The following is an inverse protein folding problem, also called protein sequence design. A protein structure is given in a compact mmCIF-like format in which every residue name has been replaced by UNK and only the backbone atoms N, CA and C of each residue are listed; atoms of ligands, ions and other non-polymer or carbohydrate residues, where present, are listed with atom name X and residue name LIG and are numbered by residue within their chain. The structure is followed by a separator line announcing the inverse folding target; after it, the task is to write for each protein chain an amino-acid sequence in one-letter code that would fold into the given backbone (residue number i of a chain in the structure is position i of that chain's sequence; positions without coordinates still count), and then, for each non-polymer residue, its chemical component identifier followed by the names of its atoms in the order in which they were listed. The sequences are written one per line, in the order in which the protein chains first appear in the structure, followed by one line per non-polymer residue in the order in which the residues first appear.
data_IF_754372029670
#
_entry.id   IF_754372029670
#
_cell.length_a   1.000
_cell.length_b   1.000
_cell.length_c   1.000
_cell.angle_alpha   90.00
_cell.angle_beta   90.00
_cell.angle_gamma   90.00
#
_symmetry.space_group_name_H-M   'P 1'
#
loop_
_entity.id
_entity.type
_entity.pdbx_description
1 polymer ?
#
# COMPACT_ATOMS: atom_id res chain seq x y z
N UNK A 1 -38.30 -6.10 -33.98
CA UNK A 1 -37.46 -6.16 -33.29
C UNK A 1 -35.91 -7.62 -33.06
N UNK A 2 -35.13 -7.06 -33.86
CA UNK A 2 -34.06 -8.09 -33.69
C UNK A 2 -33.87 -8.56 -32.06
N UNK A 3 -33.92 -9.53 -31.86
CA UNK A 3 -33.64 -10.09 -30.55
C UNK A 3 -31.93 -9.55 -29.73
N UNK A 4 -31.53 -8.52 -29.17
CA UNK A 4 -30.62 -8.74 -28.28
C UNK A 4 -29.75 -9.97 -27.83
N UNK A 5 -28.46 -10.27 -28.11
CA UNK A 5 -28.15 -11.29 -28.05
C UNK A 5 -27.63 -11.23 -26.36
N UNK A 6 -27.92 -11.43 -25.70
CA UNK A 6 -27.71 -12.01 -24.34
C UNK A 6 -26.89 -12.40 -23.83
N UNK A 7 -25.95 -12.95 -24.46
CA UNK A 7 -24.80 -13.80 -24.36
C UNK A 7 -23.36 -12.34 -24.36
N UNK A 8 -23.68 -11.99 -25.44
CA UNK A 8 -22.93 -10.69 -25.66
C UNK A 8 -22.97 -9.10 -24.97
N UNK A 9 -24.09 -9.14 -24.11
CA UNK A 9 -24.20 -8.17 -23.42
C UNK A 9 -23.98 -8.46 -22.25
N UNK A 10 -24.15 -9.64 -21.33
CA UNK A 10 -23.62 -10.03 -20.28
C UNK A 10 -22.23 -9.94 -20.13
N UNK A 11 -21.63 -10.64 -21.37
CA UNK A 11 -20.09 -10.60 -21.42
C UNK A 11 -19.41 -9.23 -21.44
N UNK A 12 -20.45 -8.35 -22.07
CA UNK A 12 -19.89 -6.71 -22.17
C UNK A 12 -20.08 -6.22 -20.53
N UNK A 13 -20.75 -6.42 -20.00
CA UNK A 13 -21.03 -5.57 -18.84
C UNK A 13 -20.13 -6.86 -17.67
N UNK A 14 -19.70 -7.97 -18.14
CA UNK A 14 -18.39 -8.68 -17.39
C UNK A 14 -16.96 -7.37 -17.08
N UNK A 15 -16.98 -7.39 -18.70
CA UNK A 15 -15.75 -6.76 -19.19
C UNK A 15 -15.87 -5.13 -18.33
N UNK A 16 -16.83 -4.40 -18.19
CA UNK A 16 -17.02 -3.51 -17.57
C UNK A 16 -16.82 -3.77 -15.99
N UNK A 17 -17.04 -4.24 -15.54
CA UNK A 17 -16.71 -4.79 -13.91
C UNK A 17 -15.23 -4.96 -13.88
N UNK A 18 -14.92 -5.52 -14.62
CA UNK A 18 -13.59 -6.27 -14.65
C UNK A 18 -12.47 -4.54 -14.94
N UNK A 19 -13.29 -3.55 -15.22
CA UNK A 19 -12.25 -2.81 -15.39
C UNK A 19 -12.54 -1.26 -14.42
N UNK A 20 -12.86 -1.95 -13.22
CA UNK A 20 -12.60 -1.17 -11.58
C UNK A 20 -11.51 -1.63 -11.16
N UNK A 21 -10.88 -2.23 -10.89
CA UNK A 21 -9.81 -3.25 -10.40
C UNK A 21 -8.80 -3.01 -10.98
N UNK A 22 -7.35 -2.32 -10.57
CA UNK A 22 -6.09 -3.45 -11.11
C UNK A 22 -5.79 -4.51 -11.30
N UNK A 23 -5.05 -5.12 -12.53
CA UNK A 23 -4.30 -6.43 -12.68
C UNK A 23 -3.52 -6.82 -11.71
N UNK A 24 -2.81 -5.91 -10.67
CA UNK A 24 -1.98 -6.30 -9.23
C UNK A 24 -3.38 -6.55 -7.97
N UNK A 25 -4.46 -5.77 -8.34
CA UNK A 25 -5.10 -5.56 -7.00
C UNK A 25 -5.99 -6.86 -6.93
N UNK A 26 -6.68 -7.57 -8.06
CA UNK A 26 -6.89 -8.15 -8.44
C UNK A 26 -6.05 -9.71 -8.11
N UNK A 27 -5.18 -9.64 -8.22
CA UNK A 27 -4.05 -10.70 -8.20
C UNK A 27 -4.16 -10.89 -6.29
N UNK A 28 -3.97 -10.21 -5.76
CA UNK A 28 -4.17 -10.51 -3.96
C UNK A 28 -5.17 -10.79 -4.10
N UNK A 29 -6.87 -10.07 -4.05
CA UNK A 29 -8.00 -10.25 -4.28
C UNK A 29 -8.35 -11.74 -4.09
N UNK A 30 -7.76 -12.56 -5.38
CA UNK A 30 -8.02 -13.89 -5.42
C UNK A 30 -7.10 -14.79 -4.95
N UNK A 31 -5.85 -14.20 -4.57
CA UNK A 31 -5.19 -15.47 -3.73
C UNK A 31 -5.55 -15.87 -2.65
N UNK A 32 -6.79 -14.38 -2.09
CA UNK A 32 -7.31 -14.15 -0.43
C UNK A 32 -8.66 -15.34 -0.42
N UNK A 33 -9.61 -14.76 -1.61
CA UNK A 33 -10.76 -15.91 -1.76
C UNK A 33 -10.42 -17.06 -2.60
N UNK A 34 -9.41 -17.26 -2.77
CA UNK A 34 -9.11 -18.69 -3.00
C UNK A 34 -9.06 -19.44 -1.55
N UNK A 35 -8.02 -18.65 -0.72
CA UNK A 35 -7.54 -19.17 0.56
C UNK A 35 -8.99 -19.70 1.54
N UNK A 36 -9.80 -18.91 1.38
CA UNK A 36 -11.09 -19.03 1.56
C UNK A 36 -11.95 -19.51 0.95
N UNK A 37 -12.04 -19.89 0.23
CA UNK A 37 -12.89 -21.27 -0.67
C UNK A 37 -12.01 -22.90 -0.38
N UNK A 38 -10.86 -22.66 -0.20
CA UNK A 38 -9.61 -24.01 0.22
C UNK A 38 -10.34 -24.11 1.90
N UNK A 39 -10.13 -23.18 2.40
CA UNK A 39 -10.85 -23.14 3.99
C UNK A 39 -12.17 -23.76 3.81
N UNK A 40 -13.53 -23.58 3.63
CA UNK A 40 -14.44 -24.05 3.28
C UNK A 40 -15.06 -25.29 2.95
N UNK A 41 -13.70 -26.03 1.51
CA UNK A 41 -13.90 -27.12 1.03
C UNK A 41 -12.94 -28.17 2.10
N UNK A 42 -12.81 -28.03 2.98
CA UNK A 42 -12.03 -28.76 4.22
C UNK A 42 -13.05 -28.80 5.27
N UNK A 43 -13.97 -27.39 5.73
CA UNK A 43 -14.47 -27.32 7.14
C UNK A 43 -15.87 -26.93 6.84
N UNK A 44 -16.39 -27.15 5.58
CA UNK A 44 -17.77 -26.33 5.45
C UNK A 44 -18.22 -26.92 4.08
N UNK A 45 -18.08 -28.00 3.59
CA UNK A 45 -18.41 -28.67 2.23
C UNK A 45 -20.00 -27.90 2.05
N UNK A 46 -21.03 -28.03 2.65
CA UNK A 46 -21.99 -28.22 2.41
C UNK A 46 -22.28 -26.41 2.02
N UNK A 47 -21.54 -25.53 2.10
CA UNK A 47 -21.53 -23.98 1.20
C UNK A 47 -21.10 -23.59 0.36
N UNK A 48 -19.93 -24.63 -0.39
CA UNK A 48 -19.86 -25.01 -1.78
C UNK A 48 -20.95 -25.26 -2.81
N UNK A 49 -20.91 -24.93 -4.29
CA UNK A 49 -21.66 -25.45 -5.10
C UNK A 49 -21.07 -26.49 -5.03
N UNK A 50 -21.91 -28.06 -5.30
CA UNK A 50 -21.94 -29.40 -6.01
C UNK A 50 -20.74 -29.23 -7.26
N UNK A 51 -21.53 -28.07 -8.39
CA UNK A 51 -20.33 -28.39 -9.73
C UNK A 51 -19.14 -27.96 -9.66
N UNK A 52 -19.03 -27.04 -8.63
CA UNK A 52 -17.48 -26.40 -8.19
C UNK A 52 -16.63 -27.68 -7.26
N UNK A 53 -17.23 -28.06 -6.83
CA UNK A 53 -16.36 -29.64 -5.84
C UNK A 53 -16.31 -30.25 -7.15
N UNK A 54 -17.04 -30.64 -7.48
CA UNK A 54 -16.45 -31.57 -8.76
C UNK A 54 -15.48 -31.48 -10.01
N UNK A 55 -15.22 -30.06 -9.85
CA UNK A 55 -13.96 -29.82 -10.81
C UNK A 55 -12.60 -29.72 -9.59
N UNK A 56 -13.09 -30.11 -8.42
CA UNK A 56 -12.03 -30.51 -7.65
C UNK A 56 -11.90 -31.88 -7.21
N UNK A 57 -10.93 -32.61 -7.87
CA UNK A 57 -10.55 -34.10 -7.51
C UNK A 57 -10.17 -33.95 -6.46
N UNK A 58 -9.78 -35.13 -5.42
CA UNK A 58 -9.17 -35.58 -4.10
C UNK A 58 -9.21 -34.57 -3.20
N UNK A 59 -10.06 -34.07 -2.33
CA UNK A 59 -10.37 -33.40 -1.71
C UNK A 59 -9.93 -34.22 -0.14
N UNK A 60 -9.43 -33.35 0.56
CA UNK A 60 -8.67 -34.23 1.82
C UNK A 60 -7.71 -35.09 1.66
N UNK A 61 -6.94 -35.34 0.18
CA UNK A 61 -5.61 -35.78 0.15
C UNK A 61 -4.20 -34.65 -0.35
N UNK A 62 -4.53 -33.17 -0.13
CA UNK A 62 -3.76 -32.46 -0.26
C UNK A 62 -3.90 -31.64 0.89
N UNK A 63 -2.42 -30.86 0.94
CA UNK A 63 -1.66 -29.85 1.79
C UNK A 63 -2.55 -29.22 1.33
N UNK A 64 -2.58 -27.85 2.60
CA UNK A 64 -3.89 -26.56 2.32
C UNK A 64 -2.94 -26.15 1.15
N UNK A 65 -1.48 -25.70 0.77
CA UNK A 65 -1.23 -25.00 -0.20
C UNK A 65 -1.36 -25.60 -1.33
N UNK A 66 -1.39 -26.64 -1.94
CA UNK A 66 -1.77 -27.76 -3.27
C UNK A 66 -3.43 -27.21 -2.91
N UNK A 67 -4.49 -27.80 -2.25
CA UNK A 67 -5.66 -27.19 -2.35
C UNK A 67 -5.98 -25.74 -2.61
N UNK A 68 -5.14 -24.72 -2.42
CA UNK A 68 -5.18 -23.65 -2.87
C UNK A 68 -4.91 -23.26 -4.43
N UNK A 69 -3.96 -23.92 -4.70
CA UNK A 69 -3.38 -24.29 -5.71
C UNK A 69 -4.52 -24.54 -7.07
N UNK A 70 -5.15 -25.91 -6.53
CA UNK A 70 -6.44 -26.82 -6.95
C UNK A 70 -8.04 -25.55 -7.37
N UNK A 71 -7.69 -25.07 -6.39
CA UNK A 71 -9.00 -23.80 -6.33
C UNK A 71 -8.47 -22.34 -7.29
N UNK A 72 -7.85 -22.35 -6.96
CA UNK A 72 -7.05 -21.29 -8.23
C UNK A 72 -7.30 -21.78 -9.80
N UNK A 73 -6.43 -23.03 -10.13
CA UNK A 73 -6.94 -23.56 -11.21
C UNK A 73 -8.57 -23.78 -11.24
N UNK A 74 -9.08 -24.44 -10.69
CA UNK A 74 -10.53 -24.17 -10.92
C UNK A 74 -11.57 -23.00 -11.51
N UNK A 75 -11.07 -21.71 -10.47
CA UNK A 75 -11.41 -20.61 -10.51
C UNK A 75 -10.72 -20.01 -11.92
N UNK A 76 -10.12 -20.03 -12.60
CA UNK A 76 -9.60 -19.61 -13.75
C UNK A 76 -9.97 -20.58 -15.06
N UNK A 77 -10.54 -21.79 -15.00
CA UNK A 77 -10.62 -22.60 -15.66
C UNK A 77 -12.12 -21.85 -16.56
N UNK A 78 -13.17 -22.06 -16.04
CA UNK A 78 -14.85 -21.76 -15.93
C UNK A 78 -15.15 -20.46 -15.00
N UNK A 79 -15.18 -19.27 -15.50
CA UNK A 79 -15.94 -18.19 -13.77
C UNK A 79 -17.66 -18.09 -14.14
N UNK A 80 -18.28 -19.36 -15.15
CA UNK A 80 -19.43 -19.74 -14.94
C UNK A 80 -19.96 -20.75 -13.68
N UNK A 81 -19.08 -21.21 -13.62
CA UNK A 81 -18.77 -21.91 -12.38
C UNK A 81 -19.38 -21.11 -11.12
N UNK A 82 -20.48 -21.15 -10.25
CA UNK A 82 -20.33 -20.32 -9.30
C UNK A 82 -19.87 -21.52 -8.03
N UNK A 83 -18.66 -20.48 -7.38
CA UNK A 83 -17.71 -21.56 -5.87
C UNK A 83 -18.44 -21.98 -4.98
N UNK A 84 -19.57 -21.36 -5.04
CA UNK A 84 -20.32 -20.87 -3.18
C UNK A 84 -21.83 -21.35 -3.66
N UNK A 85 -22.78 -21.73 -2.68
CA UNK A 85 -24.02 -21.46 -2.74
C UNK A 85 -24.52 -20.28 -1.82
N UNK A 86 -23.88 -18.74 -2.75
CA UNK A 86 -23.92 -17.85 -2.16
C UNK A 86 -25.08 -17.48 -1.28
N UNK A 87 -26.67 -17.91 -1.36
CA UNK A 87 -27.71 -17.69 -0.48
C UNK A 87 -27.31 -18.30 0.82
N UNK A 88 -26.51 -19.12 0.75
CA UNK A 88 -26.39 -19.93 2.07
C UNK A 88 -25.05 -19.64 3.31
N UNK A 89 -24.01 -18.53 2.35
CA UNK A 89 -23.16 -18.03 3.31
C UNK A 89 -23.59 -17.14 4.61
N UNK A 90 -22.82 -17.27 5.42
CA UNK A 90 -23.29 -16.37 6.70
C UNK A 90 -21.88 -16.07 6.90
N UNK A 91 -22.13 -14.29 7.61
CA UNK A 91 -21.35 -13.78 8.17
C UNK A 91 -20.29 -14.45 9.23
N UNK A 92 -20.82 -15.18 9.59
CA UNK A 92 -20.36 -16.11 11.02
C UNK A 92 -18.93 -17.31 10.32
N UNK A 93 -19.54 -17.53 9.04
CA UNK A 93 -18.72 -18.67 8.06
C UNK A 93 -17.42 -18.22 7.99
N UNK A 94 -17.57 -16.66 7.65
CA UNK A 94 -16.16 -16.19 7.14
C UNK A 94 -15.63 -15.16 8.25
N UNK A 95 -16.12 -15.20 9.71
CA UNK A 95 -15.25 -14.89 10.68
C UNK A 95 -14.97 -15.91 11.26
N UNK A 96 -15.60 -16.66 11.48
CA UNK A 96 -14.49 -18.05 11.68
C UNK A 96 -13.09 -18.76 11.13
N UNK A 97 -13.25 -17.84 9.88
CA UNK A 97 -12.37 -18.47 8.87
C UNK A 97 -11.23 -17.52 9.32
N UNK A 98 -11.30 -16.41 9.42
CA UNK A 98 -10.70 -14.96 10.38
C UNK A 98 -10.08 -15.52 11.21
N UNK A 99 -10.97 -15.88 12.19
CA UNK A 99 -10.09 -16.05 13.53
C UNK A 99 -9.17 -17.66 13.00
N UNK A 100 -9.64 -18.55 12.70
CA UNK A 100 -8.42 -19.96 12.19
C UNK A 100 -7.13 -18.90 11.67
N UNK A 101 -7.39 -17.63 10.86
CA UNK A 101 -6.23 -17.27 10.28
C UNK A 101 -4.90 -16.93 11.17
N UNK A 102 -3.48 -17.81 11.75
CA UNK A 102 -2.64 -17.03 12.49
C UNK A 102 -1.56 -16.60 11.19
N UNK A 103 -0.85 -15.52 11.81
CA UNK A 103 0.52 -15.56 11.27
C UNK A 103 1.62 -16.08 11.72
N UNK A 104 2.96 -16.17 11.07
CA UNK A 104 4.25 -17.17 11.17
C UNK A 104 4.33 -17.26 12.67
N UNK A 105 4.13 -15.96 13.06
CA UNK A 105 4.77 -16.27 14.93
C UNK A 105 3.72 -16.49 15.93
N UNK A 106 2.61 -17.62 15.54
CA UNK A 106 1.67 -17.54 15.91
C UNK A 106 0.67 -16.61 16.32
N UNK A 107 0.96 -14.92 15.98
CA UNK A 107 0.25 -13.94 16.30
C UNK A 107 -1.08 -13.59 15.49
N UNK A 108 -1.40 -12.87 16.03
CA UNK A 108 -3.42 -12.35 15.05
C UNK A 108 -2.95 -11.39 13.80
N UNK A 109 -4.11 -11.46 12.89
CA UNK A 109 -4.30 -11.15 11.88
C UNK A 109 -4.16 -9.34 12.24
N UNK A 110 -2.89 -8.20 11.36
CA UNK A 110 -3.22 -6.96 11.59
C UNK A 110 -4.46 -6.93 10.80
N UNK A 111 -5.17 -5.80 11.14
CA UNK A 111 -6.49 -4.72 10.98
C UNK A 111 -5.82 -4.34 9.56
N UNK A 112 -4.92 -3.80 8.87
CA UNK A 112 -4.61 -4.38 7.29
C UNK A 112 -4.90 -5.75 6.94
N UNK A 113 -4.65 -6.72 7.40
CA UNK A 113 -4.90 -7.44 6.70
C UNK A 113 -6.58 -7.97 6.90
N UNK A 114 -7.41 -7.63 7.83
CA UNK A 114 -8.51 -8.15 8.21
C UNK A 114 -9.25 -7.11 7.38
N UNK A 115 -8.95 -6.14 6.85
CA UNK A 115 -9.98 -5.04 6.04
C UNK A 115 -9.70 -5.37 4.21
N UNK A 116 -8.32 -6.21 4.01
CA UNK A 116 -8.18 -6.59 2.76
C UNK A 116 -8.85 -7.84 2.96
N UNK A 117 -9.01 -8.63 3.69
CA UNK A 117 -9.65 -10.24 3.62
C UNK A 117 -11.48 -9.84 3.48
N UNK A 118 -12.03 -8.76 3.60
CA UNK A 118 -13.57 -8.10 3.86
C UNK A 118 -13.44 -7.73 2.37
N UNK A 119 -12.47 -7.16 1.65
CA UNK A 119 -12.53 -6.08 0.31
C UNK A 119 -12.67 -7.60 -0.94
N UNK A 120 -11.16 -8.77 0.02
CA UNK A 120 -11.54 -9.93 -0.90
C UNK A 120 -12.96 -10.78 -0.86
N UNK A 121 -13.49 -10.69 -0.11
CA UNK A 121 -14.88 -11.22 -0.13
C UNK A 121 -16.16 -11.06 -0.74
N UNK A 122 -15.73 -9.10 -0.59
CA UNK A 122 -16.79 -8.25 -1.53
C UNK A 122 -16.61 -8.48 -2.61
N UNK A 123 -15.21 -8.53 -3.36
CA UNK A 123 -14.78 -9.04 -4.62
C UNK A 123 -15.33 -10.14 -4.87
N UNK A 124 -15.50 -11.46 -4.30
CA UNK A 124 -15.73 -12.61 -4.67
C UNK A 124 -17.23 -12.04 -5.37
N UNK A 125 -18.09 -11.36 -4.54
CA UNK A 125 -19.47 -11.91 -4.73
C UNK A 125 -19.80 -10.66 -6.13
N UNK A 126 -19.13 -9.35 -6.45
CA UNK A 126 -18.85 -8.46 -7.69
C UNK A 126 -18.53 -9.49 -8.36
N UNK A 127 -17.64 -10.69 -8.88
CA UNK A 127 -16.97 -11.00 -9.31
C UNK A 127 -18.05 -12.26 -9.92
N UNK A 128 -18.99 -12.86 -9.29
CA UNK A 128 -19.59 -13.67 -9.90
C UNK A 128 -20.86 -12.82 -9.77
N UNK A 129 -21.17 -11.51 -9.73
CA UNK A 129 -22.57 -10.82 -9.79
C UNK A 129 -23.68 -11.32 -9.04
N UNK A 130 -23.06 -11.92 -7.64
CA UNK A 130 -24.18 -11.82 -6.38
C UNK A 130 -24.54 -10.44 -5.48
N UNK A 131 -25.22 -10.52 -4.84
CA UNK A 131 -24.99 -9.36 -4.01
C UNK A 131 -25.43 -9.89 -2.28
N UNK A 132 -24.50 -9.51 -1.59
CA UNK A 132 -24.31 -9.24 -0.07
C UNK A 132 -26.15 -9.42 0.14
N UNK A 133 -26.41 -10.45 1.10
CA UNK A 133 -27.79 -10.58 1.71
C UNK A 133 -27.69 -9.10 2.40
N UNK A 134 -28.97 -8.31 2.92
CA UNK A 134 -28.99 -7.36 4.14
C UNK A 134 -28.32 -7.46 5.30
N UNK A 135 -28.84 -8.71 5.71
CA UNK A 135 -28.44 -9.18 7.02
C UNK A 135 -27.00 -9.29 7.24
N UNK A 136 -26.71 -9.73 6.19
CA UNK A 136 -25.21 -9.94 6.33
C UNK A 136 -24.33 -8.33 5.97
N UNK A 137 -24.49 -7.74 5.16
CA UNK A 137 -23.95 -6.30 5.00
C UNK A 137 -24.06 -5.46 6.27
N UNK A 138 -25.21 -5.76 7.51
CA UNK A 138 -25.22 -5.18 8.62
C UNK A 138 -24.77 -5.90 9.71
N UNK A 139 -24.23 -6.99 9.66
CA UNK A 139 -23.91 -8.26 10.58
C UNK A 139 -21.83 -8.33 10.35
N UNK A 140 -21.44 -7.54 9.18
CA UNK A 140 -20.24 -7.49 8.77
C UNK A 140 -19.10 -6.50 9.65
N UNK A 141 -19.62 -5.64 9.80
CA UNK A 141 -19.04 -4.25 10.49
C UNK A 141 -19.19 -4.19 12.17
N UNK A 142 -19.98 -5.03 12.61
CA UNK A 142 -20.11 -5.32 14.24
C UNK A 142 -18.90 -6.23 14.54
N UNK A 143 -19.25 -7.34 13.76
CA UNK A 143 -18.41 -8.89 14.04
C UNK A 143 -17.06 -8.33 13.73
N UNK A 144 -16.46 -7.55 13.08
CA UNK A 144 -14.76 -7.10 12.90
C UNK A 144 -14.69 -6.44 13.81
N UNK A 145 -15.39 -5.32 14.19
CA UNK A 145 -15.23 -4.46 14.90
C UNK A 145 -14.79 -5.02 16.16
N UNK A 146 -15.73 -6.02 16.73
CA UNK A 146 -15.56 -7.16 17.71
C UNK A 146 -13.76 -7.68 17.93
N UNK A 147 -13.68 -8.11 17.09
CA UNK A 147 -12.47 -9.10 16.60
C UNK A 147 -11.42 -8.23 16.36
N UNK A 148 -11.76 -6.86 16.01
CA UNK A 148 -10.49 -6.20 16.23
C UNK A 148 -10.33 -5.19 17.51
N UNK A 149 -11.01 -5.47 18.44
CA UNK A 149 -11.01 -5.43 20.31
C UNK A 149 -10.04 -6.81 20.53
N UNK A 150 -11.39 -7.63 20.39
CA UNK A 150 -10.52 -8.85 20.96
C UNK A 150 -8.94 -8.96 20.56
N UNK A 151 -8.45 -8.55 19.45
CA UNK A 151 -7.04 -8.71 19.49
C UNK A 151 -6.38 -7.26 20.28
N UNK A 152 -6.59 -6.52 19.91
CA UNK A 152 -6.28 -5.45 20.79
C UNK A 152 -6.43 -5.74 22.51
N UNK A 153 -7.22 -6.36 22.93
CA UNK A 153 -7.17 -6.95 24.46
C UNK A 153 -6.56 -8.48 24.79
N UNK A 154 -6.20 -9.06 23.84
CA UNK A 154 -5.39 -10.01 23.91
C UNK A 154 -3.77 -10.30 23.39
N UNK A 155 -3.34 -9.05 23.06
CA UNK A 155 -2.04 -8.42 23.02
C UNK A 155 -1.02 -8.81 24.35
N UNK A 156 -0.27 -9.24 24.72
CA UNK A 156 0.62 -9.17 25.77
C UNK A 156 0.77 -7.85 26.42
N UNK A 157 0.66 -7.88 27.64
CA UNK A 157 0.92 -6.44 28.21
C UNK A 157 2.52 -6.33 27.95
N UNK A 158 3.46 -7.14 27.27
CA UNK A 158 4.68 -6.33 26.49
C UNK A 158 5.02 -5.93 25.00
N UNK A 159 4.67 -4.95 24.96
CA UNK A 159 5.76 -4.42 23.44
C UNK A 159 5.37 -5.29 22.29
N UNK A 160 4.11 -5.91 22.00
CA UNK A 160 3.49 -6.37 20.69
C UNK A 160 2.84 -5.14 20.74
N UNK A 161 2.93 -4.07 20.04
CA UNK A 161 2.61 -2.84 19.46
C UNK A 161 1.71 -3.50 18.30
N UNK A 162 -0.03 -3.55 18.29
CA UNK A 162 -0.28 -4.43 16.73
C UNK A 162 0.21 -3.42 15.84
N UNK A 163 1.07 -3.88 15.20
CA UNK A 163 1.58 -2.98 13.93
C UNK A 163 0.52 -2.69 13.06
N UNK A 164 0.14 -1.63 13.02
CA UNK A 164 -0.46 -0.68 11.94
C UNK A 164 0.35 -0.60 11.31
N UNK A 165 0.07 -1.18 9.85
CA UNK A 165 0.73 -1.22 8.56
C UNK A 165 1.97 -0.20 8.43
N UNK A 166 1.60 1.27 9.09
CA UNK A 166 2.38 2.30 8.79
C UNK A 166 2.84 2.79 10.59
N UNK A 167 4.13 2.83 11.07
CA UNK A 167 4.69 3.61 11.98
C UNK A 167 3.79 4.90 12.06
N UNK A 168 3.07 5.46 12.79
CA UNK A 168 2.09 6.71 13.22
C UNK A 168 3.45 7.49 13.31
N UNK A 169 3.41 8.90 12.59
CA UNK A 169 3.80 9.59 12.52
C UNK A 169 3.76 10.39 13.93
N UNK A 170 4.66 10.42 14.96
CA UNK A 170 4.52 10.78 16.34
C UNK A 170 3.42 12.07 16.93
N UNK A 171 2.56 11.29 17.54
CA UNK A 171 1.73 12.22 18.38
C UNK A 171 2.06 13.88 18.30
N UNK A 172 3.25 13.85 18.58
CA UNK A 172 3.92 15.34 19.39
C UNK A 172 4.29 15.75 17.76
N UNK A 173 4.88 15.25 16.85
CA UNK A 173 4.85 16.53 15.83
C UNK A 173 3.37 16.25 15.10
N UNK A 174 2.16 16.13 15.17
CA UNK A 174 1.02 16.38 15.35
C UNK A 174 0.78 17.45 16.27
N UNK A 175 1.14 17.68 17.21
CA UNK A 175 0.73 18.74 18.60
C UNK A 175 1.70 19.62 18.12
N UNK A 176 3.07 19.57 17.32
CA UNK A 176 3.44 20.69 16.94
C UNK A 176 2.97 21.75 15.70
N UNK A 177 2.76 20.48 15.12
CA UNK A 177 2.09 21.41 13.45
C UNK A 177 0.93 22.06 13.75
N UNK A 178 0.02 21.51 14.60
CA UNK A 178 -1.17 22.32 15.02
C UNK A 178 -1.40 23.37 15.27
N UNK A 179 -0.14 23.65 16.46
CA UNK A 179 0.76 24.68 17.61
C UNK A 179 1.20 26.02 16.39
N UNK A 180 1.11 25.69 14.95
CA UNK A 180 1.67 26.84 14.42
C UNK A 180 0.99 27.78 13.64
N UNK A 181 1.12 29.08 13.52
CA UNK A 181 0.28 30.26 13.14
C UNK A 181 -0.13 29.91 12.10
N UNK A 182 0.87 29.38 11.25
CA UNK A 182 -0.05 29.17 9.44
C UNK A 182 0.06 27.70 9.45
N UNK A 183 -0.46 26.91 10.49
CA UNK A 183 -0.74 25.57 10.68
C UNK A 183 -1.20 24.79 9.67
N UNK A 184 -0.92 23.67 8.49
CA UNK A 184 -1.42 22.96 7.40
C UNK A 184 -2.67 22.71 8.18
N UNK A 185 -3.53 22.46 6.97
CA UNK A 185 -4.92 21.47 7.88
C UNK A 185 -5.02 20.57 8.05
N UNK A 186 -5.99 19.66 9.27
CA UNK A 186 -5.82 19.05 9.95
C UNK A 186 -5.63 17.27 8.75
N UNK A 187 -6.25 18.27 7.90
CA UNK A 187 -6.50 16.59 6.85
C UNK A 187 -5.38 16.60 6.10
N UNK A 188 -4.59 17.34 5.98
CA UNK A 188 -2.95 17.29 4.95
C UNK A 188 -2.02 16.69 5.88
N UNK A 189 -2.44 16.92 7.53
CA UNK A 189 -1.28 16.43 8.50
C UNK A 189 -1.85 15.00 8.15
N UNK A 190 -3.07 14.23 8.50
CA UNK A 190 -3.56 12.84 9.15
C UNK A 190 -3.13 12.18 7.37
N UNK A 191 -2.76 12.69 6.63
CA UNK A 191 -2.54 12.18 5.27
C UNK A 191 -1.21 11.77 5.13
N UNK A 192 -0.26 13.27 5.21
CA UNK A 192 1.20 12.96 5.51
C UNK A 192 1.45 11.77 6.44
N UNK A 193 0.71 11.50 7.83
CA UNK A 193 0.52 10.57 8.93
C UNK A 193 0.64 9.49 8.51
N UNK A 194 -0.52 8.96 7.19
CA UNK A 194 -0.82 7.78 6.60
C UNK A 194 -1.91 7.32 7.21
N UNK A 195 -2.66 8.42 8.17
CA UNK A 195 -3.94 8.30 8.88
C UNK A 195 -5.38 8.18 8.06
N UNK A 196 -6.08 7.49 8.12
CA UNK A 196 -7.36 7.84 7.76
C UNK A 196 -8.09 7.86 8.51
N UNK A 197 -8.90 9.51 7.52
CA UNK A 197 -10.22 10.58 8.17
C UNK A 197 -11.40 10.12 8.78
N UNK A 198 -11.43 8.53 7.90
CA UNK A 198 -12.42 7.86 8.23
C UNK A 198 -13.99 8.24 7.62
N UNK A 199 -14.75 7.27 7.69
CA UNK A 199 -16.32 7.59 7.58
C UNK A 199 -16.63 8.59 7.01
N UNK A 200 -17.51 9.49 7.36
CA UNK A 200 -17.53 10.86 7.43
C UNK A 200 -16.86 11.92 7.10
N UNK A 201 -16.01 11.36 7.50
CA UNK A 201 -15.14 12.93 7.15
C UNK A 201 -14.17 12.89 5.78
N UNK A 202 -13.73 11.71 5.29
CA UNK A 202 -13.39 11.44 3.82
C UNK A 202 -14.66 12.38 2.73
N UNK A 203 -15.81 12.11 3.17
CA UNK A 203 -16.92 12.77 2.07
C UNK A 203 -17.04 14.12 2.10
N UNK A 204 -16.85 15.26 3.29
CA UNK A 204 -16.67 16.44 3.04
C UNK A 204 -15.50 17.50 3.73
N UNK A 205 -14.49 16.53 3.79
CA UNK A 205 -13.30 17.47 3.82
C UNK A 205 -12.59 17.39 3.08
N UNK A 206 -12.51 18.32 2.67
CA UNK A 206 -11.60 18.85 1.39
C UNK A 206 -10.32 18.49 0.81
N UNK A 207 -9.52 17.78 0.01
CA UNK A 207 -8.17 17.96 0.16
C UNK A 207 -7.91 19.24 -0.51
N UNK A 208 -7.00 20.37 0.21
CA UNK A 208 -6.44 21.37 0.05
C UNK A 208 -5.43 21.08 -1.54
N UNK A 209 -5.27 22.08 -2.12
CA UNK A 209 -4.04 21.70 -3.32
C UNK A 209 -2.96 22.09 -2.54
N UNK A 210 -1.82 21.29 -2.60
CA UNK A 210 -0.62 21.16 -2.53
C UNK A 210 -0.34 21.24 -1.01
N UNK A 211 -1.24 20.55 -0.53
CA UNK A 211 -1.44 20.72 1.10
C UNK A 211 -0.58 19.66 1.54
N UNK A 212 -0.06 18.62 1.41
CA UNK A 212 0.55 18.25 1.13
C UNK A 212 2.36 18.42 1.34
N UNK A 213 2.22 19.06 0.34
CA UNK A 213 3.81 19.87 0.12
C UNK A 213 4.33 21.34 0.87
N UNK A 214 2.75 21.88 1.52
CA UNK A 214 3.06 22.69 2.63
C UNK A 214 3.38 21.76 4.16
N UNK A 215 3.14 20.62 4.40
CA UNK A 215 3.37 19.73 5.64
C UNK A 215 4.46 19.49 5.82
N UNK A 216 5.23 19.12 4.04
CA UNK A 216 6.31 17.93 3.63
C UNK A 216 7.85 19.47 4.10
N UNK A 217 7.20 20.67 3.84
CA UNK A 217 7.98 22.15 4.05
C UNK A 217 8.14 22.49 5.51
N UNK A 218 7.08 22.52 6.09
CA UNK A 218 6.97 22.79 7.34
C UNK A 218 7.86 21.93 8.37
N UNK A 219 7.75 20.39 8.66
CA UNK A 219 8.45 19.67 9.10
C UNK A 219 9.96 19.83 8.24
N UNK A 220 10.01 20.16 7.38
CA UNK A 220 11.43 20.49 7.27
C UNK A 220 12.35 21.25 7.50
N UNK A 221 11.61 22.10 8.58
CA UNK A 221 11.93 23.55 8.97
C UNK A 221 12.27 24.95 7.84
N UNK A 222 11.70 24.53 6.42
CA UNK A 222 11.87 25.19 5.37
C UNK A 222 10.64 26.30 5.47
N UNK A 223 11.24 27.78 5.07
CA UNK A 223 9.89 28.60 4.91
C UNK A 223 8.90 28.59 4.60
N UNK A 224 7.49 28.38 5.07
CA UNK A 224 6.35 28.27 4.12
C UNK A 224 6.15 29.68 3.44
N UNK A 225 6.68 30.97 3.79
CA UNK A 225 5.52 32.00 2.73
C UNK A 225 6.85 32.26 1.07
N UNK A 226 7.66 31.15 1.54
CA UNK A 226 8.44 31.54 0.66
C UNK A 226 7.95 30.96 -0.96
N UNK A 227 8.24 31.80 -2.31
CA UNK A 227 7.87 31.61 -3.55
C UNK A 227 8.53 30.46 -3.98
N UNK A 228 9.68 30.08 -3.77
CA UNK A 228 10.93 28.92 -3.58
C UNK A 228 10.28 27.87 -3.24
N UNK A 229 8.82 27.67 -2.95
CA UNK A 229 7.97 26.37 -2.53
C UNK A 229 8.01 24.94 -3.55
N UNK A 230 8.24 26.05 -4.96
CA UNK A 230 8.34 24.48 -5.94
C UNK A 230 9.23 24.45 -6.50
N UNK A 231 10.55 24.81 -5.66
CA UNK A 231 12.26 24.75 -6.23
C UNK A 231 12.33 22.94 -6.21
N UNK A 232 12.57 22.48 -6.81
CA UNK A 232 12.78 20.91 -7.31
C UNK A 232 14.23 20.96 -5.87
N UNK A 233 14.36 19.50 -6.01
CA UNK A 233 15.58 19.18 -5.18
C UNK A 233 16.64 18.86 -6.11
N UNK A 234 18.18 19.05 -5.80
CA UNK A 234 19.12 19.01 -7.15
C UNK A 234 19.00 17.68 -7.66
N UNK A 235 18.30 17.19 -8.80
CA UNK A 235 18.99 16.04 -9.83
C UNK A 235 19.74 16.01 -10.66
N UNK A 236 20.14 14.60 -10.99
CA UNK A 236 20.72 14.69 -12.40
C UNK A 236 19.49 14.38 -13.55
N UNK A 237 20.13 14.64 -14.72
CA UNK A 237 18.97 14.57 -15.94
C UNK A 237 19.05 13.09 -16.06
N UNK A 238 20.07 12.12 -16.09
CA UNK A 238 20.11 10.69 -16.48
C UNK A 238 20.56 10.01 -15.55
N UNK A 239 21.10 8.98 -15.18
CA UNK A 239 21.73 7.91 -14.21
C UNK A 239 22.69 7.30 -15.37
N UNK A 240 23.70 7.90 -15.97
CA UNK A 240 24.40 7.72 -16.94
C UNK A 240 25.71 7.16 -15.83
N UNK A 241 27.14 6.90 -16.45
CA UNK A 241 28.34 5.66 -16.03
C UNK A 241 28.87 6.69 -14.65
N UNK A 242 28.62 8.25 -14.73
CA UNK A 242 29.26 9.22 -14.30
C UNK A 242 28.51 8.94 -12.49
N UNK A 243 27.08 8.82 -12.29
CA UNK A 243 26.49 9.08 -11.12
C UNK A 243 26.22 7.56 -10.91
N UNK A 244 26.50 6.52 -11.68
CA UNK A 244 26.60 4.79 -11.19
C UNK A 244 27.89 4.81 -10.16
N UNK A 245 29.59 5.79 -11.13
CA UNK A 245 30.58 5.50 -10.12
C UNK A 245 30.31 6.53 -9.06
N UNK A 246 30.18 7.64 -9.23
CA UNK A 246 29.59 8.42 -7.93
C UNK A 246 28.95 7.88 -6.77
N UNK A 247 27.76 7.51 -6.82
CA UNK A 247 27.43 6.71 -5.51
C UNK A 247 28.08 5.19 -4.91
N UNK A 248 28.38 4.59 -5.20
CA UNK A 248 29.39 3.98 -4.58
C UNK A 248 30.38 4.75 -3.99
N UNK A 249 31.17 5.12 -4.27
CA UNK A 249 32.28 6.24 -3.86
C UNK A 249 32.05 7.23 -2.83
N UNK A 250 30.37 7.61 -2.99
CA UNK A 250 29.63 8.23 -1.78
C UNK A 250 29.02 7.21 -0.35
N UNK A 251 28.61 6.18 -0.89
CA UNK A 251 27.93 5.24 0.02
C UNK A 251 28.12 4.08 -0.40
N UNK A 252 29.44 3.93 -0.12
CA UNK A 252 29.65 2.26 -0.35
C UNK A 252 29.51 1.38 0.54
N UNK A 253 28.82 1.14 1.38
CA UNK A 253 27.30 0.61 2.02
C UNK A 253 25.55 0.07 1.49
N UNK A 254 25.74 0.75 0.81
CA UNK A 254 24.14 1.67 0.23
C UNK A 254 23.93 0.23 -0.23
N UNK A 255 22.24 -0.23 -0.08
CA UNK A 255 21.97 -1.84 -0.65
C UNK A 255 21.23 -0.92 -2.21
N UNK A 256 21.34 -2.08 -3.24
CA UNK A 256 20.99 -1.63 -4.53
C UNK A 256 19.25 -0.92 -4.21
N UNK A 257 18.20 -1.15 -3.65
CA UNK A 257 17.30 -1.21 -3.39
C UNK A 257 17.22 0.47 -3.59
N UNK A 258 17.97 1.27 -2.74
CA UNK A 258 18.01 2.78 -2.33
C UNK A 258 18.95 3.56 -3.45
N UNK A 259 19.47 2.52 -4.12
CA UNK A 259 19.91 3.49 -5.96
C UNK A 259 19.44 4.85 -6.02
N UNK A 260 18.05 4.86 -6.00
CA UNK A 260 17.37 6.10 -6.47
C UNK A 260 17.46 6.65 -5.69
N UNK A 261 17.00 6.88 -4.38
CA UNK A 261 17.36 7.70 -3.19
C UNK A 261 19.09 8.41 -3.50
N UNK A 262 19.62 7.60 -3.37
CA UNK A 262 21.15 7.81 -3.39
C UNK A 262 21.87 8.57 -4.02
N UNK A 263 21.51 8.50 -5.58
CA UNK A 263 21.42 9.50 -6.65
C UNK A 263 20.92 10.94 -5.93
N UNK A 264 19.49 11.21 -5.72
CA UNK A 264 19.28 12.72 -5.06
C UNK A 264 20.30 12.98 -3.75
N UNK A 265 20.37 11.98 -2.70
CA UNK A 265 21.69 12.31 -1.99
C UNK A 265 22.84 12.63 -2.88
N UNK A 266 23.11 12.32 -3.44
CA UNK A 266 24.73 12.58 -4.02
C UNK A 266 24.60 13.94 -4.71
N UNK A 267 23.14 14.51 -5.64
CA UNK A 267 23.35 15.16 -6.49
C UNK A 267 22.79 16.30 -5.28
N UNK A 268 22.67 16.49 -3.99
CA UNK A 268 22.04 17.42 -2.77
C UNK A 268 23.52 17.96 -2.32
N UNK A 269 24.08 16.79 -2.26
CA UNK A 269 25.79 17.01 -1.86
C UNK A 269 26.52 17.32 -2.37
N UNK A 270 26.78 17.22 -3.77
CA UNK A 270 27.77 17.62 -4.89
C UNK A 270 27.54 19.24 -5.17
N UNK A 271 25.92 19.31 -5.09
CA UNK A 271 25.51 20.92 -4.89
C UNK A 271 25.81 21.28 -3.78
N UNK A 272 25.60 20.91 -2.84
CA UNK A 272 26.07 21.91 -1.47
C UNK A 272 27.43 21.50 -1.23
N UNK A 273 28.29 21.29 -1.98
CA UNK A 273 29.82 20.71 -1.83
C UNK A 273 30.37 22.61 -1.13
N UNK A 274 30.19 23.86 -1.98
CA UNK A 274 30.46 24.80 -1.80
C UNK A 274 30.36 25.46 -0.36
N UNK A 275 29.13 25.26 -0.32
CA UNK A 275 29.00 25.64 1.23
C UNK A 275 29.31 24.97 2.16
N UNK A 276 29.23 23.55 2.13
CA UNK A 276 30.20 22.24 3.19
C UNK A 276 31.20 23.10 3.86
N UNK A 277 32.17 23.12 2.61
CA UNK A 277 33.55 23.66 2.27
C UNK A 277 33.89 25.11 3.10
N UNK A 278 32.99 26.08 3.44
CA UNK A 278 33.07 27.12 3.18
C UNK A 278 32.48 26.83 5.15
N UNK A 279 31.67 26.51 5.30
CA UNK A 279 30.82 25.98 6.82
C UNK A 279 31.56 25.25 7.48
N UNK A 280 32.04 24.08 7.22
CA UNK A 280 32.55 22.89 7.89
C UNK A 280 33.87 22.75 7.72
N UNK A 281 35.03 22.55 8.88
CA UNK A 281 36.56 22.64 9.12
C UNK A 281 36.75 21.11 7.73
N UNK A 282 37.98 21.74 7.30
CA UNK A 282 38.54 20.84 6.17
C UNK A 282 38.74 19.49 6.50
N UNK A 283 38.97 19.17 7.94
CA UNK A 283 38.93 18.01 8.55
C UNK A 283 37.63 17.02 9.30
N UNK A 284 36.64 17.78 8.87
CA UNK A 284 35.43 17.12 8.93
C UNK A 284 35.15 15.93 8.14
N UNK A 285 34.39 14.92 8.94
CA UNK A 285 34.15 13.66 8.52
C UNK A 285 33.56 13.80 7.12
N UNK A 286 32.93 14.72 7.19
CA UNK A 286 31.79 14.96 5.71
C UNK A 286 32.42 14.43 4.57
N UNK A 287 34.17 14.92 4.67
CA UNK A 287 34.81 15.05 3.22
C UNK A 287 35.80 14.03 3.17
N UNK A 288 35.85 12.93 4.29
CA UNK A 288 36.52 11.52 4.05
C UNK A 288 35.79 10.76 2.89
N UNK A 289 34.68 11.02 2.24
CA UNK A 289 34.25 10.08 1.21
C UNK A 289 34.77 10.23 -0.08
N UNK A 290 35.75 9.32 -0.84
CA UNK A 290 36.23 9.43 -1.72
C UNK A 290 35.98 10.42 -2.71
N UNK A 291 34.88 10.46 -3.03
CA UNK A 291 34.42 11.68 -4.11
C UNK A 291 34.69 12.59 -3.85
N UNK A 292 34.96 13.21 -2.67
CA UNK A 292 35.06 14.62 -2.40
C UNK A 292 36.94 14.68 -2.67
N UNK A 293 37.48 14.15 -2.97
CA UNK A 293 38.83 13.77 -3.17
C UNK A 293 39.61 13.84 -4.78
N UNK A 294 38.32 13.41 -5.40
CA UNK A 294 38.30 13.43 -6.56
C UNK A 294 37.52 14.51 -7.37
N UNK A 295 38.59 15.22 -7.64
CA UNK A 295 38.27 17.17 -8.11
C UNK A 295 37.47 16.23 -9.22
N UNK A 296 38.04 15.50 -10.52
CA UNK A 296 37.25 16.11 -11.83
C UNK A 296 35.85 14.85 -11.79
N UNK A 297 35.96 14.08 -10.96
CA UNK A 297 34.71 13.23 -10.85
C UNK A 297 33.40 14.30 -10.33
N UNK A 298 34.05 14.97 -9.25
CA UNK A 298 32.99 16.48 -8.52
C UNK A 298 32.59 17.45 -9.79
N UNK A 299 33.69 17.62 -10.60
CA UNK A 299 33.75 18.59 -11.32
C UNK A 299 32.22 18.26 -12.81
N UNK A 300 32.70 17.34 -12.73
CA UNK A 300 31.75 16.84 -13.57
C UNK A 300 30.19 16.30 -13.06
N UNK A 301 30.21 16.16 -12.38
CA UNK A 301 28.94 16.26 -11.29
C UNK A 301 28.33 17.26 -11.17
N UNK A 302 28.82 18.34 -10.72
CA UNK A 302 28.33 19.49 -10.77
C UNK A 302 27.80 20.22 -11.46
N UNK A 303 28.28 20.20 -13.31
CA UNK A 303 28.11 20.47 -14.38
C UNK A 303 26.57 19.91 -14.56
N UNK A 304 26.55 18.47 -14.47
CA UNK A 304 25.03 17.83 -14.53
C UNK A 304 23.66 18.40 -14.18
N UNK A 305 24.10 18.84 -12.77
CA UNK A 305 23.19 19.37 -11.77
C UNK A 305 21.64 19.90 -11.90
N UNK A 306 20.58 19.72 -12.45
CA UNK A 306 19.89 20.68 -12.39
C UNK A 306 19.03 20.91 -11.08
N UNK A 307 18.64 22.22 -11.07
CA UNK A 307 18.30 23.19 -10.27
C UNK A 307 17.07 24.29 -10.88
N UNK A 308 15.58 23.88 -10.47
CA UNK A 308 15.04 24.96 -11.26
C UNK A 308 14.24 25.42 -10.00
N UNK A 309 13.77 26.66 -10.26
CA UNK A 309 12.74 26.90 -9.43
C UNK A 309 10.97 26.14 -10.32
N UNK A 310 10.67 25.49 -10.35
CA UNK A 310 9.66 24.71 -10.84
C UNK A 310 9.17 25.81 -11.78
N UNK A 311 9.37 26.74 -12.51
CA UNK A 311 9.19 28.22 -13.44
C UNK A 311 10.25 27.99 -14.83
N UNK A 312 10.24 26.79 -15.63
CA UNK A 312 11.01 27.41 -16.79
C UNK A 312 9.53 26.58 -17.67
N UNK A 313 9.14 28.01 -18.75
CA UNK A 313 8.34 28.38 -19.08
C UNK A 313 7.07 27.34 -19.66
N UNK A 314 6.02 27.91 -19.36
CA UNK A 314 4.59 27.06 -20.18
C UNK A 314 4.58 27.79 -21.57
#
# INVERSE_FOLDING_TARGET
MEGYDWVYLKDQVRQIRENTVTARSRTTYQNSYCHFLAWLLENKTHRIAPPFTECIEGIGTYTPQQLRTRVKEAINQDLRVDPLIFDTLAAEDFVIWLVTLKRKDDDALSYSALNTHRADLCDLFRDYGKTMSKRWSRSLPPISKGLKHTFATDAPNEASEIKTDKDPLMFDLYSFLCGLTACPSSTAIHLRAGWSLGGVQNTYLHYEAAGDMHVGRTVAGLPTESYKFSTLPPRDSDSDEIVQRGVPLMFPGLPERLEFIAEYCLASLTYHHSYLTRALSPKHPAFQPPLFQDAPLLSSLTKRLQTGDGSSDA
#
